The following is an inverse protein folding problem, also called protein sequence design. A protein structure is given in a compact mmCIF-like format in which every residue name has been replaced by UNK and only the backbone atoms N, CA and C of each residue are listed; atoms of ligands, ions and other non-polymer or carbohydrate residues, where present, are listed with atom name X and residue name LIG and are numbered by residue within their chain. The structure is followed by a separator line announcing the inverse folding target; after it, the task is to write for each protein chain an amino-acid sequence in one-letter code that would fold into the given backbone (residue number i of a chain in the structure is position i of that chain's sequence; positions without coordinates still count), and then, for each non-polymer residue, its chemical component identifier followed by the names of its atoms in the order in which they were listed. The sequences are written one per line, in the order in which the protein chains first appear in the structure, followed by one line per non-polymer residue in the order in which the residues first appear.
data_IF_888696680456
#
_entry.id   IF_888696680456
#
_cell.length_a   1.000
_cell.length_b   1.000
_cell.length_c   1.000
_cell.angle_alpha   90.00
_cell.angle_beta   90.00
_cell.angle_gamma   90.00
#
_symmetry.space_group_name_H-M   'P 1'
#
loop_
_entity.id
_entity.type
_entity.pdbx_description
1 polymer ?
#
# COMPACT_ATOMS: atom_id res chain seq x y z
N UNK A 1 -3.04 66.40 18.81
CA UNK A 1 -3.90 64.97 17.86
C UNK A 1 -2.27 64.73 16.69
N UNK A 2 -1.91 63.69 17.18
CA UNK A 2 -0.65 63.24 16.75
C UNK A 2 -0.91 61.78 16.07
N UNK A 3 -1.27 61.47 15.16
CA UNK A 3 -1.24 60.22 14.59
C UNK A 3 -0.38 59.74 14.46
N UNK A 4 0.22 58.28 14.78
CA UNK A 4 1.22 57.44 14.77
C UNK A 4 0.85 56.24 13.54
N UNK A 5 2.01 56.02 12.59
CA UNK A 5 1.70 55.05 11.83
C UNK A 5 1.93 54.01 12.74
N UNK A 6 1.22 52.29 12.74
CA UNK A 6 2.15 51.16 13.22
C UNK A 6 2.16 50.62 11.50
N UNK A 7 3.16 50.06 12.02
CA UNK A 7 3.89 49.69 10.34
C UNK A 7 3.62 48.51 11.09
N UNK A 8 2.40 47.05 10.28
CA UNK A 8 2.85 46.08 10.56
C UNK A 8 3.73 45.27 9.99
N UNK A 9 4.66 44.72 10.20
CA UNK A 9 5.42 43.90 9.41
C UNK A 9 4.92 42.25 9.74
N UNK A 10 3.74 42.12 8.77
CA UNK A 10 2.99 40.77 8.73
C UNK A 10 3.57 39.34 8.05
N UNK A 11 5.14 39.97 7.88
CA UNK A 11 5.59 38.82 7.26
C UNK A 11 6.85 38.42 7.66
N UNK A 12 6.58 37.69 8.51
CA UNK A 12 7.75 36.46 9.62
C UNK A 12 7.33 35.53 9.92
N UNK A 13 7.63 34.47 9.37
CA UNK A 13 8.14 33.02 9.79
C UNK A 13 7.51 32.09 9.88
N UNK A 14 6.76 31.58 9.15
CA UNK A 14 5.91 29.72 9.42
C UNK A 14 5.72 29.16 8.19
N UNK A 15 6.67 28.35 8.05
CA UNK A 15 6.50 26.77 7.51
C UNK A 15 7.37 26.27 6.83
N UNK A 16 8.82 26.47 6.88
CA UNK A 16 10.14 26.09 6.35
C UNK A 16 10.55 24.76 7.35
N UNK A 17 10.11 24.68 8.47
CA UNK A 17 9.98 22.76 8.86
C UNK A 17 9.35 22.11 8.25
N UNK A 18 8.11 22.84 8.00
CA UNK A 18 7.15 21.52 7.22
C UNK A 18 7.53 20.84 5.80
N UNK A 19 8.24 21.95 5.27
CA UNK A 19 8.40 21.81 3.98
C UNK A 19 9.51 20.71 4.02
N UNK A 20 10.03 20.67 4.63
CA UNK A 20 11.78 19.76 4.81
C UNK A 20 10.99 18.55 5.50
N UNK A 21 10.42 18.28 6.32
CA UNK A 21 9.79 16.79 6.82
C UNK A 21 8.74 16.58 6.01
N UNK A 22 8.02 17.15 5.42
CA UNK A 22 7.11 16.09 4.22
C UNK A 22 7.98 15.89 3.05
N UNK A 23 9.08 16.27 2.61
CA UNK A 23 10.22 16.33 1.65
C UNK A 23 10.54 14.87 2.11
N UNK A 24 10.88 14.58 3.66
CA UNK A 24 11.91 13.72 3.84
C UNK A 24 11.15 12.25 4.02
N UNK A 25 9.96 12.14 4.59
CA UNK A 25 8.33 11.01 4.62
C UNK A 25 8.34 10.94 3.05
N UNK A 26 8.00 11.77 2.67
CA UNK A 26 7.67 11.58 0.94
C UNK A 26 8.76 10.96 -0.07
N UNK A 27 10.36 10.82 0.35
CA UNK A 27 11.17 10.73 -0.20
C UNK A 27 11.53 9.47 0.41
N UNK A 28 10.74 8.80 1.92
CA UNK A 28 10.71 7.54 2.31
C UNK A 28 10.29 6.45 1.45
N UNK A 29 8.94 7.06 1.14
CA UNK A 29 8.00 6.65 0.04
C UNK A 29 8.07 6.37 -1.14
N UNK A 30 8.56 7.28 -1.71
CA UNK A 30 8.73 7.60 -3.32
C UNK A 30 10.11 6.65 -3.41
N UNK A 31 10.69 6.68 -2.69
CA UNK A 31 11.91 5.65 -2.76
C UNK A 31 11.40 4.18 -3.26
N UNK A 32 11.05 3.89 -2.34
CA UNK A 32 10.34 2.27 -2.74
C UNK A 32 9.36 2.39 -3.77
N UNK A 33 8.32 3.17 -4.09
CA UNK A 33 7.75 3.53 -4.97
C UNK A 33 8.63 3.21 -6.34
N UNK A 34 9.85 4.02 -6.15
CA UNK A 34 10.05 4.28 -7.84
C UNK A 34 11.31 3.26 -8.33
N UNK A 35 11.93 2.57 -6.97
CA UNK A 35 12.50 1.16 -6.73
C UNK A 35 11.49 -0.01 -7.66
N UNK A 36 9.82 0.14 -7.02
CA UNK A 36 9.31 -0.94 -7.64
C UNK A 36 9.09 -0.89 -9.35
N UNK A 37 8.65 0.69 -9.26
CA UNK A 37 8.37 1.08 -11.03
C UNK A 37 9.53 0.60 -11.92
N UNK A 38 10.53 0.80 -11.66
CA UNK A 38 12.41 0.70 -12.07
C UNK A 38 12.11 -1.20 -12.27
N UNK A 39 11.83 -1.67 -11.32
CA UNK A 39 11.71 -2.75 -11.30
C UNK A 39 10.57 -3.76 -12.38
N UNK A 40 9.63 -2.92 -12.25
CA UNK A 40 8.54 -3.52 -13.24
C UNK A 40 8.75 -3.48 -14.44
N UNK A 41 9.70 -1.90 -15.02
CA UNK A 41 9.57 -1.75 -16.43
C UNK A 41 11.03 -2.36 -17.31
N UNK A 42 12.17 -3.04 -16.13
CA UNK A 42 13.23 -3.59 -16.41
C UNK A 42 12.39 -5.30 -16.31
N UNK A 43 11.81 -5.90 -15.87
CA UNK A 43 11.44 -7.37 -16.16
C UNK A 43 10.46 -7.25 -17.50
N UNK A 44 9.34 -6.07 -17.59
CA UNK A 44 8.52 -5.87 -18.79
C UNK A 44 9.43 -6.05 -20.17
N UNK A 45 10.36 -4.86 -20.00
CA UNK A 45 11.41 -4.81 -20.86
C UNK A 45 12.33 -6.22 -21.13
N UNK A 46 12.80 -6.98 -20.42
CA UNK A 46 13.61 -8.15 -20.55
C UNK A 46 12.11 -9.52 -21.42
N UNK A 47 11.24 -9.08 -20.48
CA UNK A 47 10.24 -10.28 -20.88
C UNK A 47 9.76 -10.36 -22.29
N UNK A 48 10.24 -8.47 -22.92
CA UNK A 48 9.74 -8.32 -24.30
C UNK A 48 11.15 -8.36 -25.18
N UNK A 49 12.32 -8.70 -24.74
CA UNK A 49 12.89 -8.76 -25.35
C UNK A 49 13.89 -10.04 -26.26
N UNK A 50 14.25 -9.88 -27.03
CA UNK A 50 15.15 -11.35 -27.84
C UNK A 50 15.68 -12.22 -26.48
N UNK A 51 16.06 -12.11 -25.46
CA UNK A 51 16.92 -12.71 -24.58
C UNK A 51 15.38 -13.52 -23.27
N UNK A 52 14.03 -13.44 -24.03
CA UNK A 52 13.27 -14.20 -23.16
C UNK A 52 13.18 -15.54 -23.01
N UNK A 53 13.95 -16.22 -23.90
CA UNK A 53 14.41 -17.71 -23.72
C UNK A 53 14.83 -17.54 -22.20
N UNK A 54 16.00 -16.41 -21.29
CA UNK A 54 16.79 -16.76 -20.45
C UNK A 54 15.85 -16.57 -19.11
N UNK A 55 14.72 -15.53 -19.42
CA UNK A 55 13.61 -14.94 -18.53
C UNK A 55 13.04 -16.12 -18.25
N UNK A 56 12.39 -16.79 -19.41
CA UNK A 56 11.42 -18.37 -19.37
C UNK A 56 12.14 -19.20 -18.58
N UNK A 57 13.38 -19.69 -18.85
CA UNK A 57 14.40 -19.89 -18.44
C UNK A 57 14.58 -20.23 -16.89
N UNK A 58 14.92 -18.98 -16.44
CA UNK A 58 15.31 -18.36 -15.27
C UNK A 58 13.70 -19.16 -13.94
N UNK A 59 12.60 -18.08 -14.73
CA UNK A 59 11.00 -18.64 -14.23
C UNK A 59 10.80 -19.39 -14.10
N UNK A 60 10.99 -20.27 -14.98
CA UNK A 60 10.54 -21.77 -14.86
C UNK A 60 11.74 -23.03 -14.18
N UNK A 61 12.47 -22.00 -13.82
CA UNK A 61 13.55 -22.93 -12.93
C UNK A 61 12.84 -23.54 -11.75
N UNK A 62 13.29 -24.98 -11.71
CA UNK A 62 11.96 -26.08 -10.68
C UNK A 62 13.24 -25.73 -9.57
N UNK A 63 12.97 -24.77 -8.37
CA UNK A 63 13.64 -24.74 -6.88
C UNK A 63 12.70 -25.61 -5.61
N UNK A 64 13.48 -26.87 -5.17
CA UNK A 64 12.99 -27.31 -4.04
C UNK A 64 13.63 -28.41 -4.14
N UNK A 65 13.80 -29.34 -2.85
CA UNK A 65 14.23 -30.75 -2.40
C UNK A 65 12.69 -31.53 -2.77
N UNK A 66 13.32 -32.18 -3.92
CA UNK A 66 12.14 -33.18 -4.87
C UNK A 66 11.50 -34.10 -3.79
N UNK A 67 12.01 -34.34 -2.39
CA UNK A 67 12.12 -35.03 -1.46
C UNK A 67 10.17 -34.67 -0.90
N UNK A 68 10.26 -33.76 -0.94
CA UNK A 68 8.83 -32.54 -0.37
C UNK A 68 7.91 -32.62 -1.68
N UNK A 69 8.28 -32.88 -2.83
CA UNK A 69 7.36 -32.72 -3.74
C UNK A 69 7.08 -31.08 -4.04
N UNK A 70 7.93 -30.46 -3.07
CA UNK A 70 7.93 -28.69 -3.51
C UNK A 70 8.90 -28.42 -5.08
N UNK A 71 7.99 -29.14 -6.16
CA UNK A 71 8.56 -28.76 -7.88
C UNK A 71 7.84 -27.48 -8.01
N UNK A 72 8.30 -26.21 -6.96
CA UNK A 72 7.72 -24.83 -7.98
C UNK A 72 8.97 -24.75 -8.27
N UNK A 73 8.09 -24.07 -9.55
CA UNK A 73 9.05 -22.74 -10.54
C UNK A 73 9.32 -21.42 -9.79
N UNK A 74 10.38 -20.90 -10.01
CA UNK A 74 11.40 -20.16 -9.13
C UNK A 74 10.24 -18.59 -9.04
N UNK A 75 9.57 -18.30 -10.47
CA UNK A 75 8.56 -17.53 -10.21
C UNK A 75 6.81 -17.06 -9.30
N UNK A 76 6.60 -19.09 -9.17
CA UNK A 76 5.79 -19.32 -7.71
C UNK A 76 6.19 -18.91 -6.64
N UNK A 77 7.57 -19.47 -6.84
CA UNK A 77 8.18 -18.77 -5.50
C UNK A 77 8.97 -17.53 -5.13
N UNK A 78 8.89 -16.35 -6.11
CA UNK A 78 9.25 -15.02 -6.04
C UNK A 78 7.59 -14.56 -5.77
N UNK A 79 5.91 -15.25 -6.40
CA UNK A 79 4.85 -14.54 -6.04
C UNK A 79 4.51 -14.80 -4.54
N UNK A 80 4.35 -15.88 -3.99
CA UNK A 80 4.04 -16.72 -2.62
C UNK A 80 5.33 -15.52 -1.91
N UNK A 81 6.38 -15.97 -1.69
CA UNK A 81 7.42 -15.07 -1.17
C UNK A 81 7.00 -13.55 -0.90
N UNK A 82 6.87 -13.09 -2.51
CA UNK A 82 5.95 -11.34 -2.24
C UNK A 82 5.24 -11.05 -1.32
N UNK A 83 4.53 -11.83 -1.40
CA UNK A 83 3.22 -12.02 -1.03
C UNK A 83 3.51 -12.49 0.71
N UNK A 84 3.96 -13.33 1.08
CA UNK A 84 4.20 -13.32 2.29
C UNK A 84 5.11 -11.95 2.96
N UNK A 85 5.74 -11.40 2.27
CA UNK A 85 6.29 -10.48 2.84
C UNK A 85 5.54 -8.99 2.93
N UNK A 86 4.67 -8.91 1.78
CA UNK A 86 3.41 -7.88 1.82
C UNK A 86 2.38 -8.01 3.24
N UNK A 87 2.00 -9.34 3.20
CA UNK A 87 1.09 -9.67 4.59
C UNK A 87 2.02 -9.25 5.40
N UNK A 88 3.19 -9.86 6.00
CA UNK A 88 4.07 -9.49 6.88
C UNK A 88 3.81 -7.97 7.62
N UNK A 89 4.27 -6.85 6.78
CA UNK A 89 4.47 -5.75 6.85
C UNK A 89 3.16 -5.47 7.00
N UNK A 90 2.00 -5.80 6.51
CA UNK A 90 0.41 -5.37 6.50
C UNK A 90 0.07 -5.81 7.89
N UNK A 91 0.58 -6.94 8.60
CA UNK A 91 0.25 -7.85 9.74
C UNK A 91 1.02 -6.43 11.24
N UNK A 92 2.56 -6.21 10.48
CA UNK A 92 2.78 -5.01 11.46
C UNK A 92 2.33 -3.95 11.50
N UNK A 93 1.68 -3.49 10.53
CA UNK A 93 1.55 -2.03 10.41
C UNK A 93 -0.35 -2.03 11.22
N UNK A 94 -1.24 -3.04 10.79
CA UNK A 94 -2.10 -3.68 11.66
C UNK A 94 -1.74 -3.84 13.04
N UNK A 95 -0.80 -4.61 13.76
CA UNK A 95 -0.56 -4.65 15.30
C UNK A 95 0.03 -3.72 15.82
N UNK A 96 0.69 -2.48 14.89
CA UNK A 96 1.15 -1.30 15.47
C UNK A 96 -0.24 -1.18 15.87
N UNK A 97 -1.28 -0.46 14.97
CA UNK A 97 -2.50 0.00 15.19
C UNK A 97 -3.13 -0.20 16.21
N UNK A 98 -3.69 -1.44 16.14
CA UNK A 98 -3.75 -2.68 17.63
C UNK A 98 -3.30 -2.04 19.24
N UNK A 99 -1.86 -1.76 19.27
CA UNK A 99 -0.90 -1.51 19.96
C UNK A 99 -1.33 0.15 20.63
N UNK A 100 -0.70 0.75 19.47
CA UNK A 100 -0.89 2.14 19.55
C UNK A 100 -2.27 2.87 19.30
N UNK A 101 -2.94 2.38 18.74
CA UNK A 101 -4.25 3.03 18.64
C UNK A 101 -5.65 1.87 18.75
N UNK A 102 -6.38 2.77 20.05
CA UNK A 102 -7.47 2.32 20.43
C UNK A 102 -8.49 1.72 20.37
N UNK A 103 -8.21 0.15 20.33
CA UNK A 103 -9.17 -0.38 20.96
C UNK A 103 -9.28 -0.69 22.10
N UNK A 104 -10.07 0.27 23.13
CA UNK A 104 -11.13 0.50 23.65
C UNK A 104 -12.38 0.03 23.45
N UNK A 105 -12.89 0.13 22.14
CA UNK A 105 -14.05 -0.10 21.96
C UNK A 105 -14.74 -1.20 20.56
N UNK A 106 -14.34 -2.28 20.58
CA UNK A 106 -15.37 -2.88 19.68
C UNK A 106 -16.72 -2.99 19.24
N UNK A 107 -17.74 -1.99 19.95
CA UNK A 107 -18.94 -1.51 19.49
C UNK A 107 -18.91 -0.48 18.25
N UNK A 108 -18.06 -0.11 17.65
CA UNK A 108 -18.44 0.68 16.84
C UNK A 108 -18.25 -0.45 15.50
N UNK A 109 -17.70 -1.07 15.33
CA UNK A 109 -17.73 -2.14 14.23
C UNK A 109 -19.31 -2.80 13.77
N UNK A 110 -19.41 -3.24 14.78
CA UNK A 110 -21.39 -3.74 14.75
C UNK A 110 -22.06 -3.12 14.34
N UNK A 111 -21.89 -1.40 14.10
CA UNK A 111 -22.93 -0.47 13.52
C UNK A 111 -22.73 -0.15 12.11
N UNK A 112 -21.46 -0.47 11.54
CA UNK A 112 -21.30 -0.18 9.86
C UNK A 112 -21.77 -1.48 9.22
N UNK A 113 -21.31 -2.64 9.76
CA UNK A 113 -22.23 -4.23 9.11
C UNK A 113 -23.38 -4.22 8.75
N UNK A 114 -24.81 -3.52 10.37
CA UNK A 114 -25.61 -3.45 10.18
C UNK A 114 -26.37 -2.69 9.17
N UNK A 115 -25.83 -1.58 8.69
CA UNK A 115 -25.98 -0.53 8.01
C UNK A 115 -26.19 -1.03 6.37
N UNK A 116 -24.88 -2.62 6.39
CA UNK A 116 -25.15 -2.61 5.15
C UNK A 116 -26.25 -3.92 4.76
N UNK A 117 -26.25 -5.17 5.90
CA UNK A 117 -27.70 -6.13 5.70
C UNK A 117 -28.75 -5.86 5.52
N UNK A 118 -29.38 -4.37 6.14
CA UNK A 118 -30.61 -3.60 5.77
C UNK A 118 -31.33 -3.33 4.83
N UNK A 119 -30.07 -3.21 3.97
CA UNK A 119 -30.41 -2.61 2.34
C UNK A 119 -30.85 -3.83 1.75
N UNK A 120 -30.10 -4.94 2.05
CA UNK A 120 -30.46 -5.97 1.27
C UNK A 120 -31.88 -6.92 1.29
N UNK A 121 -32.56 -6.43 2.37
CA UNK A 121 -33.65 -7.32 3.01
C UNK A 121 -34.83 -6.40 2.12
N UNK A 122 -34.97 -5.77 1.17
CA UNK A 122 -36.47 -4.69 0.44
C UNK A 122 -36.31 -5.43 -0.55
N UNK A 123 -37.11 -6.59 -0.99
CA UNK A 123 -37.50 -7.26 -2.55
C UNK A 123 -38.01 -5.96 -2.89
N UNK A 124 -37.77 -5.14 -4.36
CA UNK A 124 -38.67 -4.31 -4.89
C UNK A 124 -39.15 -5.46 -5.76
N UNK A 125 -40.70 -6.31 -5.09
CA UNK A 125 -41.77 -6.68 -5.76
C UNK A 125 -42.73 -6.05 -5.93
N UNK A 126 -43.06 -5.30 -6.70
CA UNK A 126 -44.42 -5.11 -6.97
C UNK A 126 -44.95 -3.97 -8.09
N UNK A 127 -45.09 -4.32 -9.40
CA UNK A 127 -46.18 -3.83 -10.31
C UNK A 127 -46.80 -2.34 -10.02
N UNK A 128 -46.15 -2.13 -11.65
CA UNK A 128 -47.46 -1.23 -12.11
C UNK A 128 -47.18 -0.60 -13.53
N UNK A 129 -47.96 -1.12 -14.43
CA UNK A 129 -48.02 -0.95 -15.97
C UNK A 129 -47.10 -2.03 -16.76
#
# INVERSE_FOLDING_TARGET
MSRRPVRRSLFVRGSWPEVSRVGDILRTESVGGILLLVAAVVALVWANSPWRHGYHALSGSRVGPAAWHLDLTLATWAADGLLAVFFFVAGLELKREFVAGDLRDPRRAACRSRRRSAGWSSPRGSTLR
#
